data_IF_424450720411
#
_entry.id   IF_424450720411
#
_cell.length_a   1.000
_cell.length_b   1.000
_cell.length_c   1.000
_cell.angle_alpha   90.00
_cell.angle_beta   90.00
_cell.angle_gamma   90.00
#
_symmetry.space_group_name_H-M   'P 1'
#
loop_
_entity.id
_entity.type
_entity.pdbx_description
1 polymer ?
#
# COMPACT_ATOMS: atom_id res chain seq x y z
N UNK A 1 -36.29 20.94 47.28
CA UNK A 1 -35.68 21.54 48.80
C UNK A 1 -34.00 21.57 48.23
N UNK A 2 -33.46 22.66 48.20
CA UNK A 2 -32.42 23.53 48.05
C UNK A 2 -31.14 22.73 48.91
N UNK A 3 -30.32 23.03 48.26
CA UNK A 3 -28.82 22.16 48.89
C UNK A 3 -27.59 22.66 48.08
N UNK A 4 -27.37 23.98 48.23
CA UNK A 4 -26.01 24.45 47.78
C UNK A 4 -24.76 24.31 48.61
N UNK A 5 -23.68 24.19 48.07
CA UNK A 5 -22.41 23.51 49.03
C UNK A 5 -21.47 24.50 48.30
N UNK A 6 -21.32 25.62 48.50
CA UNK A 6 -20.02 26.60 48.14
C UNK A 6 -18.43 26.41 48.15
N UNK A 7 -18.03 26.77 46.98
CA UNK A 7 -16.41 26.45 46.74
C UNK A 7 -15.26 26.47 47.39
N UNK A 8 -13.79 26.21 47.25
CA UNK A 8 -13.14 26.55 47.38
C UNK A 8 -11.78 26.33 46.36
N UNK A 9 -10.92 27.14 46.05
CA UNK A 9 -9.83 27.13 44.55
C UNK A 9 -10.68 27.32 43.09
N UNK A 10 -10.19 28.76 42.71
CA UNK A 10 -11.17 29.12 41.48
C UNK A 10 -10.39 29.10 40.45
N UNK A 11 -10.66 27.78 39.53
CA UNK A 11 -10.46 28.35 37.84
C UNK A 11 -11.52 28.33 36.99
N UNK A 12 -12.11 29.17 36.55
CA UNK A 12 -13.23 29.71 35.32
C UNK A 12 -13.14 28.89 34.51
N UNK A 13 -13.89 27.87 34.43
CA UNK A 13 -14.26 26.75 33.41
C UNK A 13 -14.98 27.75 32.03
N UNK A 14 -13.57 27.76 30.52
CA UNK A 14 -14.54 28.74 29.83
C UNK A 14 -15.42 27.04 29.54
N UNK A 15 -16.78 28.35 28.46
CA UNK A 15 -17.61 27.56 27.93
C UNK A 15 -16.63 26.50 27.07
N UNK A 16 -17.01 25.06 26.82
CA UNK A 16 -16.64 24.19 25.19
C UNK A 16 -17.67 24.69 24.63
N UNK A 17 -16.85 25.89 23.09
CA UNK A 17 -17.46 26.05 22.59
C UNK A 17 -18.05 24.78 21.43
N UNK A 18 -19.04 24.90 20.85
CA UNK A 18 -19.08 23.60 20.08
C UNK A 18 -18.05 23.62 18.85
N UNK A 19 -16.80 22.73 18.38
CA UNK A 19 -16.79 22.62 16.96
C UNK A 19 -17.09 22.68 15.99
N UNK A 20 -17.17 23.91 15.59
CA UNK A 20 -17.82 23.84 14.21
C UNK A 20 -16.95 23.04 13.49
N UNK A 21 -17.70 22.40 12.97
CA UNK A 21 -17.01 22.08 11.46
C UNK A 21 -17.11 22.64 10.65
N UNK A 22 -15.46 22.57 10.16
CA UNK A 22 -14.73 23.28 8.95
C UNK A 22 -15.53 22.62 7.95
N UNK A 23 -15.55 23.18 6.58
CA UNK A 23 -16.55 22.82 5.30
C UNK A 23 -15.04 22.25 4.83
N UNK A 24 -15.43 21.14 3.81
CA UNK A 24 -14.36 20.36 2.78
C UNK A 24 -13.29 20.77 2.99
N UNK A 25 -12.26 19.87 3.45
CA UNK A 25 -10.77 19.86 3.74
C UNK A 25 -10.36 19.31 1.57
N UNK A 26 -9.91 20.81 1.10
CA UNK A 26 -9.48 20.43 -0.14
C UNK A 26 -8.18 19.47 0.20
N UNK A 27 -8.12 18.51 -1.04
CA UNK A 27 -7.33 17.80 -0.70
C UNK A 27 -5.64 18.49 -0.90
N UNK A 28 -4.77 17.75 0.19
CA UNK A 28 -3.66 18.34 -0.09
C UNK A 28 -2.75 18.83 -1.17
N UNK A 29 -3.18 17.46 -1.47
CA UNK A 29 -2.14 16.53 -3.06
C UNK A 29 -2.85 17.22 -3.97
N UNK A 30 -2.29 18.56 -4.73
CA UNK A 30 -2.55 18.95 -5.73
C UNK A 30 -1.52 18.46 -6.67
N UNK A 31 -2.23 17.63 -8.45
CA UNK A 31 -1.82 17.54 -9.27
C UNK A 31 -1.31 15.74 -8.99
N UNK A 32 -1.84 14.87 -8.86
CA UNK A 32 -2.66 13.40 -8.59
C UNK A 32 -1.95 13.27 -10.07
N UNK A 33 -0.51 12.79 -10.33
CA UNK A 33 0.02 11.65 -11.27
C UNK A 33 1.21 11.49 -11.55
N UNK A 34 2.13 10.20 -10.95
CA UNK A 34 2.84 9.60 -12.03
C UNK A 34 1.59 8.90 -12.30
N UNK A 35 0.96 8.63 -12.97
CA UNK A 35 0.12 8.01 -13.87
C UNK A 35 1.22 7.59 -15.09
N UNK A 36 2.20 6.78 -14.73
CA UNK A 36 3.22 6.35 -15.77
C UNK A 36 1.85 5.36 -16.60
N UNK A 37 1.24 6.53 -17.79
CA UNK A 37 0.48 5.74 -18.72
C UNK A 37 0.54 4.12 -18.47
N UNK A 38 -0.76 3.33 -18.46
CA UNK A 38 -0.78 1.85 -18.43
C UNK A 38 -0.55 1.16 -20.00
N UNK A 39 0.37 1.90 -20.64
CA UNK A 39 0.66 2.07 -22.04
C UNK A 39 1.59 0.92 -21.86
N UNK A 40 1.31 -0.47 -22.51
CA UNK A 40 2.21 -1.49 -22.63
C UNK A 40 2.06 -2.45 -21.51
N UNK A 41 1.39 -2.55 -20.71
CA UNK A 41 1.52 -3.79 -19.76
C UNK A 41 0.83 -5.12 -20.11
N UNK A 42 2.36 -5.76 -20.72
CA UNK A 42 2.10 -7.05 -21.00
C UNK A 42 2.01 -8.03 -20.03
N UNK A 43 0.59 -7.70 -19.21
CA UNK A 43 0.40 -8.40 -18.15
C UNK A 43 0.60 -10.49 -18.87
N UNK A 44 1.36 -11.57 -18.34
CA UNK A 44 1.63 -12.67 -18.79
C UNK A 44 0.24 -13.47 -18.47
N UNK A 45 -0.44 -14.09 -20.11
CA UNK A 45 -1.60 -14.31 -20.19
C UNK A 45 -1.49 -16.13 -19.70
N UNK A 46 -0.37 -16.49 -18.59
CA UNK A 46 -0.55 -17.88 -18.04
C UNK A 46 -0.87 -17.35 -16.40
N UNK A 47 -0.77 -16.50 -15.94
CA UNK A 47 -1.03 -16.16 -14.55
C UNK A 47 -2.55 -14.94 -14.24
N UNK A 48 -2.82 -14.90 -13.18
CA UNK A 48 -3.60 -13.95 -12.95
C UNK A 48 -3.30 -12.56 -13.22
N UNK A 49 -3.69 -11.11 -13.12
CA UNK A 49 -3.43 -10.21 -13.05
C UNK A 49 -3.29 -9.74 -11.40
N UNK A 50 -2.02 -9.19 -11.12
CA UNK A 50 -1.10 -9.30 -9.87
C UNK A 50 -1.21 -7.76 -9.79
N UNK A 51 -1.87 -6.90 -8.47
CA UNK A 51 -2.08 -5.89 -7.89
C UNK A 51 -1.13 -5.90 -6.36
N UNK A 52 -0.44 -4.71 -6.21
CA UNK A 52 -0.19 -4.56 -5.18
C UNK A 52 -0.86 -3.32 -4.49
N UNK A 53 -1.56 -3.70 -2.88
CA UNK A 53 -2.11 -2.38 -2.23
C UNK A 53 -1.40 -1.69 -1.46
N UNK A 54 -1.07 -0.75 -1.67
CA UNK A 54 0.50 -0.11 -0.54
C UNK A 54 0.03 1.28 0.05
N UNK A 55 0.60 2.00 0.98
CA UNK A 55 0.17 2.80 1.47
C UNK A 55 0.59 2.77 2.81
N UNK A 56 0.95 3.75 3.82
CA UNK A 56 1.59 3.52 4.89
C UNK A 56 0.70 3.07 6.08
N UNK A 57 1.32 2.90 7.51
CA UNK A 57 0.43 2.26 8.51
C UNK A 57 -0.70 3.33 8.61
N UNK A 58 -2.09 2.45 8.58
CA UNK A 58 -3.30 3.40 8.92
C UNK A 58 -3.47 4.21 7.37
N UNK A 59 -3.02 3.87 6.98
CA UNK A 59 -3.69 4.52 5.09
C UNK A 59 -5.06 3.99 4.45
N UNK A 60 -5.13 2.70 4.72
CA UNK A 60 -7.22 2.12 4.72
C UNK A 60 -6.61 0.85 3.70
N UNK A 61 -5.69 0.35 3.32
CA UNK A 61 -5.24 -0.98 2.55
C UNK A 61 -6.00 -2.44 2.98
N UNK A 62 -6.36 -2.56 3.91
CA UNK A 62 -7.23 -3.58 4.49
C UNK A 62 -8.26 -3.01 3.99
N UNK A 63 -9.14 -2.12 4.11
CA UNK A 63 -10.09 -1.62 3.67
C UNK A 63 -10.58 -1.41 1.97
N UNK A 64 -9.86 -0.99 1.13
CA UNK A 64 -9.69 -1.39 0.33
C UNK A 64 -9.82 -3.15 -0.39
N UNK A 65 -8.87 -3.74 0.08
CA UNK A 65 -9.03 -5.77 -0.25
C UNK A 65 -10.31 -6.19 0.36
N UNK A 66 -10.54 -6.01 1.79
CA UNK A 66 -12.19 -6.16 1.74
C UNK A 66 -13.36 -5.24 0.97
N UNK A 67 -12.97 -4.30 0.11
CA UNK A 67 -14.13 -3.77 -0.93
C UNK A 67 -13.61 -5.36 -2.04
N UNK A 68 -12.74 -5.27 -2.66
CA UNK A 68 -12.87 -6.22 -3.50
C UNK A 68 -13.22 -7.67 -3.20
N UNK A 69 -12.63 -8.05 -2.17
CA UNK A 69 -12.36 -9.30 -2.06
C UNK A 69 -14.19 -10.16 -2.00
N UNK A 70 -15.04 -9.15 -2.19
CA UNK A 70 -16.18 -9.92 -2.89
C UNK A 70 -16.54 -9.70 -4.16
N UNK A 71 -15.93 -9.65 -5.36
CA UNK A 71 -15.91 -9.74 -6.44
C UNK A 71 -15.34 -10.80 -6.78
N UNK A 72 -16.45 -11.67 -8.17
CA UNK A 72 -16.05 -13.00 -8.52
C UNK A 72 -14.34 -13.03 -9.04
N UNK A 73 -13.78 -14.08 -8.88
CA UNK A 73 -12.46 -14.46 -9.46
C UNK A 73 -11.05 -13.17 -8.62
N UNK A 74 -11.28 -12.41 -7.58
CA UNK A 74 -10.49 -12.35 -7.09
C UNK A 74 -10.20 -12.52 -5.85
N UNK A 75 -8.96 -12.90 -5.52
CA UNK A 75 -8.05 -13.45 -4.77
C UNK A 75 -7.69 -12.55 -3.50
N UNK A 76 -7.77 -12.56 -2.32
CA UNK A 76 -7.17 -11.52 -2.09
C UNK A 76 -5.89 -12.25 -0.59
N UNK A 77 -5.28 -11.57 -0.69
CA UNK A 77 -3.82 -11.54 0.46
C UNK A 77 -3.26 -10.76 1.30
N UNK A 78 -4.49 -10.65 2.27
CA UNK A 78 -4.09 -9.48 3.62
C UNK A 78 -2.68 -9.81 4.21
N UNK A 79 -2.02 -8.58 5.13
CA UNK A 79 -0.54 -8.72 5.62
C UNK A 79 -1.52 -10.17 6.57
N UNK A 80 -0.06 -10.65 6.75
CA UNK A 80 -0.13 -12.10 7.48
C UNK A 80 0.46 -11.47 9.17
N UNK A 81 -0.56 -10.56 9.35
CA UNK A 81 -0.38 -10.09 10.89
C UNK A 81 0.14 -10.84 11.99
N UNK A 82 -0.82 -11.83 12.24
CA UNK A 82 -1.61 -13.20 12.82
C UNK A 82 -0.04 -13.99 13.03
N UNK A 83 0.97 -14.21 11.54
CA UNK A 83 1.91 -14.81 11.80
C UNK A 83 2.95 -14.02 12.56
N UNK A 84 3.05 -12.94 12.27
CA UNK A 84 4.16 -11.50 13.18
C UNK A 84 3.85 -11.61 14.33
N UNK A 85 2.51 -12.18 14.93
CA UNK A 85 2.13 -11.96 16.04
C UNK A 85 2.50 -13.13 17.55
N UNK A 86 2.39 -14.21 16.09
CA UNK A 86 2.84 -15.73 16.62
C UNK A 86 3.76 -16.48 15.85
N UNK A 87 4.95 -16.27 15.65
CA UNK A 87 6.12 -17.09 15.86
C UNK A 87 6.74 -17.98 16.65
N UNK A 88 5.50 -19.18 16.83
CA UNK A 88 6.50 -20.19 18.08
C UNK A 88 6.38 -20.12 19.08
N UNK A 89 5.10 -18.81 19.69
CA UNK A 89 5.38 -18.23 20.75
C UNK A 89 5.66 -16.62 21.06
N UNK A 90 6.44 -16.14 19.72
CA UNK A 90 6.90 -15.37 20.26
C UNK A 90 6.13 -14.15 19.22
N UNK A 91 6.04 -12.85 20.12
CA UNK A 91 5.20 -11.49 18.98
C UNK A 91 6.36 -10.88 18.31
N UNK A 92 6.74 -10.95 17.64
CA UNK A 92 7.92 -10.10 17.04
C UNK A 92 7.43 -8.73 16.33
N UNK A 93 5.67 -8.78 16.12
CA UNK A 93 5.62 -7.07 16.24
C UNK A 93 5.79 -6.24 17.34
N UNK A 94 5.08 -7.18 18.53
CA UNK A 94 5.63 -6.13 19.32
C UNK A 94 6.97 -6.01 19.85
N UNK A 95 7.82 -7.39 19.87
CA UNK A 95 9.14 -6.79 19.78
C UNK A 95 9.89 -5.76 19.29
N UNK A 96 9.36 -6.03 17.58
CA UNK A 96 9.49 -4.91 17.40
C UNK A 96 9.53 -3.73 17.87
N UNK A 97 8.36 -2.98 18.02
CA UNK A 97 7.75 -1.64 18.82
C UNK A 97 8.89 -1.47 20.27
N UNK A 98 9.08 -2.84 20.80
CA UNK A 98 9.89 -2.83 22.57
C UNK A 98 11.41 -2.30 22.41
N UNK A 99 12.20 -2.70 21.01
CA UNK A 99 12.80 -2.59 20.69
C UNK A 99 13.70 -2.72 19.57
N UNK A 100 13.07 -1.40 18.75
CA UNK A 100 13.39 -1.80 17.45
C UNK A 100 15.33 -1.59 16.76
N UNK A 101 15.97 -1.15 17.70
CA UNK A 101 17.62 -1.67 16.92
C UNK A 101 18.02 -2.68 17.73
N UNK A 102 17.31 -3.60 18.08
CA UNK A 102 17.47 -4.87 18.80
C UNK A 102 17.07 -6.05 17.00
N UNK A 103 15.47 -5.57 17.04
CA UNK A 103 14.46 -6.65 16.42
C UNK A 103 14.19 -6.60 15.18
N UNK A 104 15.08 -4.81 14.54
CA UNK A 104 14.44 -5.01 12.66
C UNK A 104 14.81 -5.53 11.96
N UNK A 105 16.14 -6.57 12.07
CA UNK A 105 16.84 -7.21 11.35
C UNK A 105 15.75 -8.47 11.64
N UNK A 106 15.65 -9.18 12.58
CA UNK A 106 14.64 -10.34 12.64
C UNK A 106 13.55 -10.27 12.58
N UNK A 107 13.04 -8.91 12.34
CA UNK A 107 11.44 -8.59 12.01
C UNK A 107 11.07 -8.60 10.69
N UNK A 108 11.99 -7.98 10.35
CA UNK A 108 11.93 -7.26 8.58
C UNK A 108 12.82 -8.43 7.58
N UNK A 109 13.47 -9.71 8.65
CA UNK A 109 13.61 -11.03 7.55
C UNK A 109 12.80 -12.00 7.49
N UNK A 110 11.53 -12.16 8.87
CA UNK A 110 10.33 -12.54 8.90
C UNK A 110 9.05 -12.10 8.16
N UNK A 111 9.67 -11.01 8.24
CA UNK A 111 8.23 -10.17 6.82
C UNK A 111 8.42 -10.65 5.29
N UNK A 112 9.98 -10.40 5.17
CA UNK A 112 10.05 -10.90 3.81
C UNK A 112 9.80 -12.42 3.20
N UNK A 113 10.29 -12.86 4.26
CA UNK A 113 10.04 -14.90 4.51
C UNK A 113 8.26 -14.93 3.99
N UNK A 114 7.56 -14.48 4.79
CA UNK A 114 6.19 -14.24 4.73
C UNK A 114 5.48 -14.16 3.81
N UNK A 115 5.85 -12.17 3.55
CA UNK A 115 5.70 -12.00 1.91
C UNK A 115 5.81 -12.98 0.74
N UNK A 116 6.51 -13.65 0.76
CA UNK A 116 7.36 -14.32 -0.19
C UNK A 116 6.92 -15.63 -0.39
N UNK A 117 6.05 -16.11 0.56
CA UNK A 117 5.18 -17.61 0.55
C UNK A 117 4.17 -17.01 0.21
N UNK A 118 3.39 -15.70 0.11
CA UNK A 118 2.22 -15.30 0.26
C UNK A 118 2.37 -14.98 -1.88
N UNK A 119 3.11 -14.60 -2.28
CA UNK A 119 3.30 -13.97 -3.24
C UNK A 119 3.60 -15.35 -4.18
N UNK A 120 3.92 -15.92 -4.15
CA UNK A 120 4.41 -17.05 -4.63
C UNK A 120 3.07 -18.11 -4.40
N UNK A 121 2.26 -17.79 -3.47
CA UNK A 121 1.21 -19.25 -3.75
C UNK A 121 0.24 -19.19 -5.05
N UNK A 122 0.45 -20.66 -4.89
CA UNK A 122 -0.47 -21.06 -6.35
C UNK A 122 -2.00 -20.54 -6.43
N UNK A 123 -2.28 -19.83 -6.99
CA UNK A 123 -3.70 -19.36 -7.19
C UNK A 123 -4.77 -20.63 -7.31
N UNK A 124 -6.26 -20.16 -7.25
CA UNK A 124 -7.05 -21.19 -7.18
C UNK A 124 -7.46 -20.86 -8.84
N UNK A 125 -7.86 -22.13 -9.53
CA UNK A 125 -8.08 -22.03 -11.21
C UNK A 125 -8.98 -21.42 -11.42
N UNK A 126 -9.91 -20.64 -10.67
CA UNK A 126 -11.23 -19.44 -10.71
C UNK A 126 -10.56 -17.80 -11.01
N UNK A 127 -9.22 -17.96 -9.97
CA UNK A 127 -8.70 -16.80 -10.14
C UNK A 127 -8.63 -16.11 -11.47
N UNK A 128 -9.03 -14.47 -11.01
CA UNK A 128 -8.37 -13.69 -12.46
C UNK A 128 -7.86 -12.60 -12.09
N UNK A 129 -7.43 -12.47 -11.00
CA UNK A 129 -6.95 -11.17 -9.70
C UNK A 129 -6.45 -11.51 -8.69
N UNK A 130 -5.20 -11.71 -8.18
CA UNK A 130 -4.24 -11.85 -7.41
C UNK A 130 -4.22 -10.20 -6.50
N UNK A 131 -4.71 -10.17 -5.32
CA UNK A 131 -4.30 -8.59 -4.39
C UNK A 131 -3.68 -8.86 -3.43
N UNK A 132 -2.78 -8.14 -3.13
CA UNK A 132 -1.31 -8.44 -2.06
C UNK A 132 -1.41 -6.65 -1.43
N UNK A 133 -2.19 -7.45 -0.04
CA UNK A 133 -1.93 -6.08 0.81
C UNK A 133 -0.31 -6.34 1.30
N UNK A 134 0.57 -4.66 0.55
CA UNK A 134 2.01 -4.76 0.13
C UNK A 134 2.48 -5.72 -0.06
N UNK A 135 3.49 -5.56 -0.88
CA UNK A 135 4.67 -6.82 -1.65
C UNK A 135 5.89 -6.82 -0.91
N UNK A 136 6.23 -7.83 -1.33
CA UNK A 136 8.39 -8.02 -0.83
C UNK A 136 9.11 -6.76 -0.97
N UNK A 137 8.50 -6.18 -2.84
CA UNK A 137 9.33 -4.98 -3.16
C UNK A 137 9.15 -3.92 -1.92
N UNK A 138 7.55 -3.41 -0.99
CA UNK A 138 7.03 -2.46 -0.03
C UNK A 138 8.85 -2.74 0.97
N UNK A 139 8.65 -4.15 1.57
CA UNK A 139 9.14 -4.42 2.58
C UNK A 139 11.10 -3.63 2.04
N UNK A 140 11.80 -3.69 1.07
CA UNK A 140 12.70 -3.54 0.63
C UNK A 140 12.81 -1.98 0.47
N UNK A 141 11.81 -1.40 -0.48
CA UNK A 141 11.98 0.20 -0.74
C UNK A 141 11.35 0.98 0.39
N UNK A 142 10.37 0.37 1.00
CA UNK A 142 10.29 1.35 2.09
C UNK A 142 10.62 1.21 3.60
N UNK A 143 10.03 0.11 4.01
CA UNK A 143 11.13 -0.44 5.20
C UNK A 143 12.23 -0.67 5.66
N UNK A 144 12.53 -1.57 5.18
CA UNK A 144 14.35 -1.46 5.40
C UNK A 144 14.83 -0.24 4.81
N UNK A 145 14.47 0.48 3.56
CA UNK A 145 15.04 1.67 3.60
C UNK A 145 15.27 2.74 4.61
N UNK A 146 13.84 3.02 5.15
CA UNK A 146 13.35 4.23 6.40
C UNK A 146 14.56 3.14 7.41
N UNK A 147 14.63 2.15 7.41
CA UNK A 147 15.44 1.75 8.61
C UNK A 147 17.14 2.36 8.58
N UNK A 148 17.33 1.97 7.89
CA UNK A 148 18.91 2.04 6.90
C UNK A 148 18.84 3.40 7.23
N UNK A 149 18.19 4.81 6.73
CA UNK A 149 18.38 6.14 6.35
C UNK A 149 18.74 6.47 7.69
N UNK A 150 17.22 5.81 8.45
CA UNK A 150 17.59 6.02 10.49
C UNK A 150 18.42 5.54 11.36
N UNK A 151 19.21 4.64 10.96
CA UNK A 151 20.65 4.21 11.72
C UNK A 151 20.00 3.08 12.50
N UNK A 152 18.54 2.59 12.82
CA UNK A 152 18.34 1.52 13.38
C UNK A 152 18.79 0.12 12.98
N UNK A 153 18.93 0.00 11.36
CA UNK A 153 19.37 -1.10 10.80
C UNK A 153 21.43 -0.44 10.03
N UNK A 154 21.87 -1.53 10.99
CA UNK A 154 23.41 -1.79 10.55
C UNK A 154 23.55 -2.15 9.25
N UNK A 155 24.52 -1.19 8.58
CA UNK A 155 24.95 -1.67 7.09
C UNK A 155 25.15 -3.25 6.45
N UNK A 156 25.53 -3.90 7.54
CA UNK A 156 25.58 -5.35 7.12
C UNK A 156 23.96 -6.09 7.37
N UNK A 157 24.05 -5.59 8.14
CA UNK A 157 21.98 -6.05 7.85
C UNK A 157 21.12 -5.55 6.63
N UNK A 158 21.65 -4.31 6.38
CA UNK A 158 20.83 -3.63 5.10
C UNK A 158 21.19 -4.60 3.73
N UNK A 159 22.45 -5.08 3.68
CA UNK A 159 22.89 -5.92 2.56
C UNK A 159 22.73 -6.63 2.32
N UNK A 160 22.48 -7.92 3.93
CA UNK A 160 22.23 -9.37 3.94
C UNK A 160 20.55 -9.10 3.63
N UNK A 161 19.45 -8.19 3.70
CA UNK A 161 18.27 -8.29 3.36
C UNK A 161 17.75 -8.09 2.05
N UNK A 162 18.90 -7.18 1.53
CA UNK A 162 18.92 -6.52 0.30
C UNK A 162 19.38 -7.75 -0.85
N UNK A 163 20.49 -8.34 -0.80
CA UNK A 163 21.01 -9.70 -1.06
C UNK A 163 19.69 -10.34 -1.35
N UNK A 164 18.95 -10.94 -0.10
CA UNK A 164 18.21 -11.78 -0.22
C UNK A 164 16.63 -11.39 -0.68
N UNK A 165 16.78 -9.80 -0.93
CA UNK A 165 15.49 -9.35 -1.79
C UNK A 165 15.82 -9.67 -3.59
N UNK A 166 17.27 -9.28 -3.72
CA UNK A 166 17.65 -9.67 -5.10
C UNK A 166 17.70 -11.13 -5.44
N UNK A 167 18.00 -11.89 -4.78
CA UNK A 167 17.72 -12.99 -4.89
C UNK A 167 16.25 -13.79 -4.86
N UNK A 168 15.80 -13.28 -4.34
CA UNK A 168 14.42 -13.75 -4.25
C UNK A 168 13.60 -13.15 -5.91
N UNK A 169 13.93 -11.98 -6.52
CA UNK A 169 13.53 -11.17 -7.54
C UNK A 169 14.02 -12.07 -8.81
N UNK A 170 15.08 -12.87 -8.43
CA UNK A 170 15.77 -13.29 -9.40
C UNK A 170 15.17 -14.64 -9.87
N UNK A 171 14.61 -15.58 -8.25
CA UNK A 171 14.45 -16.88 -8.16
C UNK A 171 12.88 -17.24 -8.10
N UNK A 172 12.08 -16.43 -8.18
CA UNK A 172 10.77 -16.22 -7.58
C UNK A 172 9.97 -15.06 -8.57
N UNK A 173 8.73 -16.01 -8.86
CA UNK A 173 7.89 -14.75 -9.42
C UNK A 173 7.30 -14.11 -8.64
N UNK A 174 7.76 -12.93 -8.45
CA UNK A 174 7.31 -11.88 -7.52
C UNK A 174 6.55 -10.42 -8.19
N UNK A 175 6.54 -10.85 -9.84
CA UNK A 175 5.81 -9.66 -10.45
C UNK A 175 4.63 -8.83 -10.25
N UNK A 176 4.58 -7.47 -10.29
CA UNK A 176 3.13 -7.19 -10.29
C UNK A 176 2.80 -6.63 -11.47
N UNK A 177 1.62 -6.27 -11.48
CA UNK A 177 1.39 -5.58 -12.87
C UNK A 177 0.41 -4.31 -12.33
N UNK A 178 0.12 -4.15 -11.09
CA UNK A 178 0.11 -2.75 -11.02
C UNK A 178 0.48 -2.66 -9.57
N UNK A 179 0.69 -1.41 -8.76
CA UNK A 179 0.65 -1.21 -7.66
C UNK A 179 -0.62 0.05 -7.51
N UNK A 180 -1.47 -0.26 -6.20
CA UNK A 180 -2.39 1.02 -6.35
C UNK A 180 -1.78 1.60 -4.73
N UNK A 181 -1.11 3.19 -4.95
CA UNK A 181 -0.81 3.70 -3.77
C UNK A 181 -1.85 4.41 -3.32
N UNK A 182 -2.00 3.90 -2.06
CA UNK A 182 -3.32 4.34 -1.41
C UNK A 182 -2.23 6.21 -0.32
N UNK A 183 -2.10 6.78 -0.86
CA UNK A 183 -1.70 7.82 -0.35
C UNK A 183 -2.43 8.65 0.67
N UNK A 184 -1.61 9.15 1.82
CA UNK A 184 -2.16 9.11 2.83
C UNK A 184 -1.21 10.46 3.34
N UNK A 185 -1.59 11.44 3.85
CA UNK A 185 -0.20 12.55 5.20
C UNK A 185 -0.52 11.60 6.52
N UNK A 186 1.34 11.83 6.79
CA UNK A 186 1.49 11.43 8.43
C UNK A 186 0.41 11.70 8.99
N UNK A 187 0.14 12.42 9.42
CA UNK A 187 -0.95 13.39 10.53
C UNK A 187 -2.00 12.45 10.00
N UNK A 188 -2.86 12.07 9.10
CA UNK A 188 -3.90 11.27 9.52
C UNK A 188 -3.96 10.07 9.22
N UNK A 189 -3.01 9.39 9.08
CA UNK A 189 -2.10 7.95 9.35
C UNK A 189 -1.84 7.61 10.30
N UNK A 190 -1.54 8.57 11.25
CA UNK A 190 -1.54 8.75 12.67
C UNK A 190 -2.85 8.92 13.89
N UNK A 191 -3.81 9.26 13.49
CA UNK A 191 -5.01 9.59 14.02
C UNK A 191 -5.52 8.68 13.81
N UNK A 192 -5.71 7.30 12.14
CA UNK A 192 -6.08 6.43 12.13
C UNK A 192 -5.41 5.23 12.69
N UNK A 193 -4.12 5.17 13.21
CA UNK A 193 -3.45 4.38 13.57
C UNK A 193 -3.91 4.23 15.50
N UNK A 194 -4.17 5.60 15.69
CA UNK A 194 -4.22 5.79 17.57
C UNK A 194 -5.86 5.26 16.85
N UNK A 195 -6.64 5.69 16.78
CA UNK A 195 -8.19 5.07 16.33
C UNK A 195 -8.39 3.88 16.53
N UNK A 196 -7.49 3.18 15.78
CA UNK A 196 -7.71 1.75 15.34
C UNK A 196 -7.59 0.62 16.81
N UNK A 197 -6.37 1.41 17.72
CA UNK A 197 -6.29 0.76 18.65
C UNK A 197 -5.13 -0.48 19.01
N UNK A 198 -4.26 -0.93 18.10
CA UNK A 198 -3.86 -2.05 17.84
C UNK A 198 -2.56 -2.11 19.24
N UNK A 199 -2.48 -2.58 20.04
CA UNK A 199 -1.46 -2.75 21.05
C UNK A 199 -0.31 -2.70 20.85
N UNK A 200 0.38 -2.99 19.79
CA UNK A 200 1.97 -3.37 19.44
C UNK A 200 1.77 -1.85 18.88
N UNK A 201 0.94 -0.67 18.38
CA UNK A 201 1.55 0.12 17.66
C UNK A 201 1.29 1.19 18.61
N UNK A 202 1.00 0.84 19.85
CA UNK A 202 0.59 2.44 20.61
C UNK A 202 1.94 3.04 21.16
N UNK A 203 3.20 2.53 20.40
CA UNK A 203 4.65 3.65 20.81
C UNK A 203 5.00 3.67 19.37
N UNK A 204 4.07 3.68 18.27
CA UNK A 204 4.80 4.73 17.38
C UNK A 204 4.89 5.82 17.33
N UNK A 205 5.69 6.37 17.06
CA UNK A 205 5.57 7.72 16.96
C UNK A 205 5.18 8.26 15.70
N UNK A 206 4.94 9.46 15.71
CA UNK A 206 4.36 10.41 14.55
C UNK A 206 5.67 10.74 13.10
N UNK A 207 6.68 10.88 13.86
CA UNK A 207 8.26 11.48 13.28
C UNK A 207 8.33 9.66 12.30
N UNK A 208 7.84 8.57 12.76
CA UNK A 208 8.16 7.06 12.20
C UNK A 208 7.38 7.00 11.09
N UNK A 209 6.05 7.34 11.20
CA UNK A 209 4.97 7.79 9.91
C UNK A 209 5.46 8.73 8.78
N UNK A 210 5.99 9.96 9.74
CA UNK A 210 6.73 10.64 8.57
C UNK A 210 8.12 10.39 7.47
N UNK A 211 8.51 9.56 8.22
CA UNK A 211 9.81 8.97 7.55
C UNK A 211 9.33 7.76 6.58
N UNK A 212 8.52 6.71 6.78
CA UNK A 212 7.81 5.89 6.07
C UNK A 212 7.09 6.40 4.83
N UNK A 213 6.32 7.50 4.98
CA UNK A 213 5.79 8.52 3.96
C UNK A 213 7.29 8.80 3.07
N UNK A 214 7.94 9.40 3.50
CA UNK A 214 9.15 9.73 2.38
C UNK A 214 9.66 8.24 2.03
N UNK A 215 9.30 7.17 2.20
CA UNK A 215 10.18 6.24 1.74
C UNK A 215 9.21 5.83 0.64
N UNK A 216 7.72 5.83 0.58
CA UNK A 216 6.67 5.53 0.02
C UNK A 216 6.87 6.18 -1.33
N UNK A 217 6.99 7.91 -1.15
CA UNK A 217 6.80 8.84 -2.15
C UNK A 217 8.05 8.38 -3.08
N UNK A 218 9.71 8.32 -2.14
CA UNK A 218 10.64 8.12 -2.96
C UNK A 218 10.23 6.85 -4.25
N UNK A 219 9.80 5.78 -3.54
CA UNK A 219 9.53 4.63 -4.67
C UNK A 219 8.77 4.73 -5.58
N UNK A 220 7.12 5.32 -5.09
CA UNK A 220 5.97 5.35 -5.92
C UNK A 220 5.82 6.51 -7.13
N UNK A 221 6.16 7.72 -6.36
CA UNK A 221 6.28 8.90 -7.03
C UNK A 221 7.49 9.33 -8.23
N UNK A 222 8.96 8.36 -8.42
CA UNK A 222 9.82 8.79 -8.37
C UNK A 222 9.87 8.30 -9.83
N UNK A 223 10.41 8.78 -10.68
CA UNK A 223 10.64 9.00 -12.31
C UNK A 223 11.38 7.55 -12.29
N UNK A 224 12.67 7.43 -11.63
CA UNK A 224 13.70 6.29 -11.56
C UNK A 224 13.00 5.46 -11.74
N UNK A 225 13.87 4.37 -13.12
CA UNK A 225 13.12 3.21 -13.23
C UNK A 225 13.96 2.23 -12.30
N UNK A 226 15.06 2.38 -12.14
CA UNK A 226 15.86 1.56 -11.34
C UNK A 226 15.01 1.46 -9.82
N UNK A 227 13.94 2.09 -9.11
CA UNK A 227 13.17 2.09 -7.98
C UNK A 227 12.14 1.11 -8.36
N UNK A 228 11.37 1.54 -10.31
CA UNK A 228 10.11 0.98 -10.07
C UNK A 228 9.95 1.05 -11.66
N UNK A 229 9.66 -0.04 -12.03
CA UNK A 229 9.06 0.02 -13.10
C UNK A 229 7.16 -0.20 -13.65
N UNK A 230 6.87 -0.81 -12.41
CA UNK A 230 5.39 -1.24 -12.22
C UNK A 230 4.59 -0.05 -12.45
N UNK A 231 3.26 -0.06 -13.37
CA UNK A 231 2.65 0.98 -13.19
C UNK A 231 1.85 1.35 -11.79
N UNK A 232 1.75 2.60 -11.42
CA UNK A 232 1.69 3.13 -10.02
C UNK A 232 0.07 3.87 -10.46
N UNK A 233 -0.85 2.82 -10.12
CA UNK A 233 -2.34 4.13 -9.53
C UNK A 233 -2.38 4.84 -8.42
N UNK A 234 -2.13 6.25 -8.33
CA UNK A 234 -2.47 7.02 -6.96
C UNK A 234 -3.56 6.95 -6.44
N UNK A 235 -4.39 6.78 -5.19
CA UNK A 235 -5.71 7.18 -4.72
C UNK A 235 -5.34 8.00 -3.70
N UNK A 236 -6.05 8.99 -3.36
CA UNK A 236 -6.34 10.48 -2.60
C UNK A 236 -6.78 9.58 -1.14
N UNK A 237 -6.27 8.92 0.05
CA UNK A 237 -6.65 8.02 0.88
C UNK A 237 -6.96 9.47 2.33
N UNK A 238 -6.64 10.61 2.09
CA UNK A 238 -6.99 11.81 3.05
C UNK A 238 -8.48 12.13 3.07
N UNK A 239 -9.35 11.78 1.68
CA UNK A 239 -10.83 11.63 1.51
C UNK A 239 -11.73 11.03 2.83
N UNK A 240 -12.85 11.18 2.58
CA UNK A 240 -14.21 10.92 3.22
C UNK A 240 -13.86 9.05 2.80
N UNK A 241 -14.87 8.23 4.29
CA UNK A 241 -15.31 6.89 3.63
C UNK A 241 -15.71 6.67 1.88
N UNK A 242 -16.93 7.41 1.81
CA UNK A 242 -17.83 7.51 0.79
C UNK A 242 -16.89 8.17 -0.71
N UNK A 243 -16.08 9.21 -0.28
CA UNK A 243 -15.06 9.25 -1.14
C UNK A 243 -14.22 8.78 -2.30
N UNK A 244 -13.64 7.98 -1.01
CA UNK A 244 -12.40 6.97 -1.05
C UNK A 244 -12.84 5.59 -1.61
N UNK A 245 -14.25 5.67 -1.13
CA UNK A 245 -15.05 4.69 -2.43
C UNK A 245 -15.36 4.70 -3.73
N UNK A 246 -15.96 6.24 -3.79
CA UNK A 246 -16.10 6.68 -5.27
C UNK A 246 -14.68 6.76 -5.92
N UNK A 247 -13.52 6.87 -5.44
CA UNK A 247 -12.34 6.41 -6.19
C UNK A 247 -11.97 4.89 -6.32
N UNK A 248 -12.66 3.71 -5.53
CA UNK A 248 -12.51 2.68 -5.94
C UNK A 248 -13.14 2.41 -7.17
N UNK A 249 -14.50 2.54 -6.84
CA UNK A 249 -15.39 2.33 -8.43
C UNK A 249 -15.13 2.90 -9.06
N UNK A 250 -14.22 4.29 -9.42
CA UNK A 250 -13.83 4.94 -10.47
C UNK A 250 -12.91 3.96 -11.51
N UNK A 251 -11.96 3.60 -10.55
CA UNK A 251 -10.41 2.73 -10.58
C UNK A 251 -10.94 1.60 -10.99
N UNK A 252 -12.43 0.67 -10.36
CA UNK A 252 -12.45 -0.61 -10.23
C UNK A 252 -11.49 -1.46 -11.52
N UNK A 253 -12.12 -0.56 -13.06
CA UNK A 253 -11.51 -1.78 -14.06
C UNK A 253 -10.12 -1.34 -14.26
N UNK A 254 -9.33 -0.46 -13.41
CA UNK A 254 -8.05 -0.32 -13.70
C UNK A 254 -7.15 -1.39 -12.56
N UNK A 255 -7.74 -1.12 -11.57
CA UNK A 255 -6.98 -2.50 -10.00
C UNK A 255 -7.52 -3.73 -10.66
N UNK A 256 -8.48 -4.21 -11.21
CA UNK A 256 -8.93 -5.33 -11.87
C UNK A 256 -8.27 -6.12 -12.76
N UNK A 257 -7.62 -5.18 -13.54
CA UNK A 257 -6.73 -5.14 -14.71
C UNK A 257 -7.59 -5.84 -16.27
N UNK A 258 -9.01 -4.63 -16.23
CA UNK A 258 -9.63 -5.09 -16.70
C UNK A 258 -9.84 -3.82 -18.30
N UNK A 259 -8.63 -2.94 -18.55
CA UNK A 259 -8.84 -2.44 -19.28
C UNK A 259 -7.70 -3.19 -20.43
N UNK A 260 -7.70 -4.47 -20.32
CA UNK A 260 -7.72 -5.28 -21.56
C UNK A 260 -8.43 -5.99 -21.81
N UNK A 261 -8.74 -5.37 -23.18
CA UNK A 261 -9.35 -5.47 -24.30
C UNK A 261 -9.19 -4.28 -25.06
N UNK A 262 -8.41 -3.42 -25.46
CA UNK A 262 -7.80 -2.70 -26.34
C UNK A 262 -8.00 -4.01 -27.84
N UNK A 263 -8.79 -4.03 -27.94
CA UNK A 263 -8.84 -4.86 -29.42
C UNK A 263 -9.01 -3.91 -30.52
N UNK A 264 -7.63 -3.55 -30.78
CA UNK A 264 -7.20 -2.91 -32.00
C UNK A 264 -8.10 -4.07 -33.54
N UNK A 265 -9.44 -3.87 -33.25
CA UNK A 265 -10.14 -4.46 -34.46
C UNK A 265 -9.54 -3.53 -35.60
N UNK A 266 -8.34 -3.84 -35.99
CA UNK A 266 -7.99 -3.51 -37.72
C UNK A 266 -8.95 -4.16 -38.36
N UNK A 267 -10.04 -3.04 -38.65
CA UNK A 267 -10.80 -3.72 -39.57
C UNK A 267 -9.90 -4.39 -40.61
N UNK A 268 -10.64 -5.56 -41.30
CA UNK A 268 -10.26 -6.17 -42.20
C UNK A 268 -10.94 -5.75 -43.73
N UNK A 269 -10.25 -3.89 -43.89
CA UNK A 269 -10.71 -3.13 -44.57
C UNK A 269 -9.17 -2.62 -45.52
N UNK A 270 -8.10 -2.75 -44.78
CA UNK A 270 -6.35 -2.30 -44.35
C UNK A 270 -6.08 -3.01 -45.38
N UNK A 271 -6.26 -4.55 -45.69
CA UNK A 271 -5.32 -5.15 -46.28
C UNK A 271 -5.41 -5.21 -47.48
N UNK A 272 -6.84 -4.37 -47.88
CA UNK A 272 -6.98 -4.35 -49.50
C UNK A 272 -6.61 -2.69 -49.80
N UNK A 273 -6.15 -2.06 -49.24
CA UNK A 273 -5.73 -0.77 -49.51
C UNK A 273 -4.03 -0.87 -50.14
N UNK A 274 -3.26 -1.61 -49.65
CA UNK A 274 -1.62 -2.45 -49.00
C UNK A 274 -1.56 -2.98 -50.70
N UNK A 275 -2.55 -3.66 -51.07
CA UNK A 275 -2.99 -4.23 -52.71
C UNK A 275 -2.98 -3.20 -53.50
N UNK A 276 -3.32 -2.35 -53.52
CA UNK A 276 -3.41 -1.93 -54.56
C UNK A 276 -2.48 -0.84 -54.87
N UNK A 277 -1.53 -0.95 -54.46
CA UNK A 277 -0.30 0.14 -54.32
C UNK A 277 0.88 -0.22 -54.97
N UNK A 278 0.45 -1.53 -55.26
CA UNK A 278 1.51 -2.30 -55.61
C UNK A 278 1.32 -2.86 -57.35
N UNK A 279 0.37 -2.56 -57.70
CA UNK A 279 0.19 -2.93 -58.95
C UNK A 279 -0.61 -2.15 -59.96
N UNK A 280 0.55 -1.39 -59.82
CA UNK A 280 0.38 -0.03 -61.21
C UNK A 280 1.84 0.12 -61.18
#
# INVERSE_FOLDING_TARGET
MEGYVLTDSGKTATPVTPVKRSPTKRTNFVGISPQRELTNIRTPTDRPFRVSIEGNIGAGKSTLIKYFSNFAGIETYPEPIEWWRNLDGHNLLDLLYSDSNKWYSTFQMYVQLTRLKVQTSIPKSSTTVQMFERSVQNNRYCFVEQAYQTGVLHNADYTIIDEWFKWAKSNCDITLDLIVYLRSTPEIVYDRMVSRKRPEEARVPLEYLRQLHQSHETWLMSDDLNLNTVPVLVLDADTTLDEIFEQYKRNAHKILGHEKKGTTIIQQNDKDKVKRVLDL
#
